data_IF_250544701569
#
_entry.id   IF_250544701569
#
_cell.length_a   1.000
_cell.length_b   1.000
_cell.length_c   1.000
_cell.angle_alpha   90.00
_cell.angle_beta   90.00
_cell.angle_gamma   90.00
#
_symmetry.space_group_name_H-M   'P 1'
#
loop_
_entity.id
_entity.type
_entity.pdbx_description
1 polymer ?
#
# COMPACT_ATOMS: atom_id res chain seq x y z
N UNK A 1 13.54 -4.23 23.65
CA UNK A 1 14.16 -5.07 24.23
C UNK A 1 15.04 -6.08 22.81
N UNK A 2 15.84 -5.61 22.40
CA UNK A 2 16.77 -6.78 21.54
C UNK A 2 17.21 -7.54 21.87
N UNK A 3 17.93 -8.96 21.06
CA UNK A 3 18.94 -9.61 21.47
C UNK A 3 19.51 -9.35 19.35
N UNK A 4 20.98 -9.18 19.46
CA UNK A 4 21.27 -8.86 18.26
C UNK A 4 20.53 -8.44 17.16
N UNK A 5 20.04 -9.10 15.72
CA UNK A 5 19.16 -9.05 14.76
C UNK A 5 17.71 -8.93 15.01
N UNK A 6 17.42 -9.40 16.83
CA UNK A 6 15.82 -9.31 17.17
C UNK A 6 15.57 -8.57 17.81
N UNK A 7 14.09 -8.03 17.63
CA UNK A 7 13.63 -7.03 18.73
C UNK A 7 12.33 -6.71 18.92
N UNK A 8 11.54 -6.70 19.73
CA UNK A 8 10.34 -6.71 20.45
C UNK A 8 10.09 -5.06 20.08
N UNK A 9 8.89 -4.35 20.03
CA UNK A 9 8.24 -3.53 19.99
C UNK A 9 7.10 -3.26 20.47
N UNK A 10 6.80 -2.51 21.40
CA UNK A 10 5.67 -2.04 21.82
C UNK A 10 5.33 -0.75 22.47
N UNK A 11 3.95 -0.47 22.08
CA UNK A 11 3.81 1.10 22.06
C UNK A 11 2.18 1.33 21.73
N UNK A 12 1.34 2.28 21.47
CA UNK A 12 0.20 2.76 20.88
C UNK A 12 0.46 4.42 20.21
N UNK A 13 -0.70 4.59 19.44
CA UNK A 13 -1.13 5.41 18.77
C UNK A 13 -2.41 5.86 19.18
N UNK A 14 -2.02 7.17 19.65
CA UNK A 14 -3.69 8.02 20.10
C UNK A 14 -4.32 8.90 18.80
N UNK A 15 -5.85 8.87 18.45
CA UNK A 15 -6.00 9.32 17.33
C UNK A 15 -7.15 10.37 17.50
N UNK A 16 -7.13 11.70 18.23
CA UNK A 16 -8.14 12.38 18.52
C UNK A 16 -8.61 12.99 17.13
N UNK A 17 -9.78 13.26 16.48
CA UNK A 17 -10.27 14.03 16.05
C UNK A 17 -10.56 15.53 16.47
N UNK A 18 -10.37 16.57 15.95
CA UNK A 18 -10.70 18.25 15.99
C UNK A 18 -11.46 18.97 16.39
N UNK A 19 -12.45 18.39 14.71
CA UNK A 19 -13.62 18.84 14.48
C UNK A 19 -14.31 19.02 15.40
N UNK A 20 -14.33 18.62 16.45
CA UNK A 20 -15.70 18.28 17.66
C UNK A 20 -16.73 17.08 16.81
N UNK A 21 -16.41 16.39 16.00
CA UNK A 21 -17.43 15.30 15.77
C UNK A 21 -17.05 14.36 16.78
N UNK A 22 -18.22 13.74 16.76
CA UNK A 22 -18.83 12.46 17.44
C UNK A 22 -17.75 11.53 17.48
N UNK A 23 -17.01 11.51 16.50
CA UNK A 23 -16.05 10.21 16.26
C UNK A 23 -14.85 9.79 17.83
N UNK A 24 -15.24 8.78 18.62
CA UNK A 24 -14.70 9.02 19.65
C UNK A 24 -13.05 8.70 19.24
N UNK A 25 -11.95 8.92 20.01
CA UNK A 25 -10.86 8.97 19.89
C UNK A 25 -10.51 7.31 20.04
N UNK A 26 -9.89 7.14 19.31
CA UNK A 26 -9.11 5.33 19.22
C UNK A 26 -7.51 5.53 19.39
N UNK A 27 -7.38 4.56 20.11
CA UNK A 27 -6.05 4.12 20.54
C UNK A 27 -5.87 2.81 19.60
N UNK A 28 -4.60 3.00 18.71
CA UNK A 28 -4.09 1.49 17.96
C UNK A 28 -2.77 1.00 18.93
N UNK A 29 -3.10 -0.01 19.06
CA UNK A 29 -2.16 -0.68 19.71
C UNK A 29 -0.52 -0.89 18.76
N UNK A 30 -0.07 -1.08 19.40
CA UNK A 30 1.87 -1.28 18.45
C UNK A 30 2.35 -2.63 18.79
N UNK A 31 2.55 -3.80 19.02
CA UNK A 31 3.19 -4.87 19.32
C UNK A 31 3.56 -5.66 18.14
N UNK A 32 4.73 -5.61 17.82
CA UNK A 32 5.13 -6.70 17.08
C UNK A 32 7.17 -7.49 17.06
N UNK A 33 7.26 -8.02 16.71
CA UNK A 33 8.66 -8.69 16.55
C UNK A 33 9.19 -8.16 15.56
N UNK A 34 9.99 -7.57 15.70
CA UNK A 34 11.41 -7.17 14.42
C UNK A 34 12.78 -8.33 14.16
N UNK A 35 12.70 -8.45 13.01
CA UNK A 35 14.10 -8.93 12.71
C UNK A 35 14.66 -7.91 11.72
N UNK A 36 16.06 -7.36 11.73
CA UNK A 36 16.58 -6.53 10.60
C UNK A 36 17.96 -6.93 10.55
N UNK A 37 18.37 -7.32 9.46
CA UNK A 37 19.86 -7.16 9.06
C UNK A 37 20.11 -6.03 8.15
N UNK A 38 21.59 -6.47 7.26
CA UNK A 38 21.68 -5.02 6.40
C UNK A 38 20.99 -5.21 5.06
N UNK A 39 20.26 -6.08 4.71
CA UNK A 39 19.45 -6.55 3.57
C UNK A 39 18.13 -6.94 3.50
N UNK A 40 17.79 -7.55 4.71
CA UNK A 40 16.40 -8.10 5.56
C UNK A 40 15.64 -7.45 6.55
N UNK A 41 14.76 -6.99 6.61
CA UNK A 41 13.68 -6.80 7.16
C UNK A 41 12.55 -7.89 7.61
N UNK A 42 12.09 -7.95 8.54
CA UNK A 42 11.18 -8.89 8.90
C UNK A 42 10.06 -8.24 9.89
N UNK A 43 8.84 -7.95 9.67
CA UNK A 43 7.76 -7.36 11.16
C UNK A 43 6.68 -8.26 10.96
N UNK A 44 6.75 -8.78 12.19
CA UNK A 44 5.70 -10.23 12.51
C UNK A 44 4.74 -9.21 13.89
N UNK A 45 3.12 -9.37 13.58
CA UNK A 45 2.38 -8.58 14.46
C UNK A 45 1.76 -7.21 14.25
N UNK A 46 1.87 -6.06 15.26
CA UNK A 46 0.86 -5.04 14.87
C UNK A 46 2.19 -3.93 14.07
N UNK A 47 2.27 -3.53 13.38
CA UNK A 47 3.55 -2.92 13.34
C UNK A 47 2.92 -1.33 12.24
N UNK A 48 3.44 -0.54 12.33
CA UNK A 48 3.06 0.91 12.21
C UNK A 48 3.34 0.74 10.54
N UNK A 49 2.29 1.85 9.48
CA UNK A 49 2.39 1.50 8.17
C UNK A 49 3.66 2.34 7.55
N UNK A 50 4.40 3.35 8.44
CA UNK A 50 6.11 3.87 8.34
C UNK A 50 6.65 2.89 7.99
N UNK A 51 6.66 1.98 8.39
CA UNK A 51 7.80 0.87 7.89
C UNK A 51 7.78 0.63 6.79
N UNK A 52 6.67 0.92 5.75
CA UNK A 52 7.19 0.50 3.87
C UNK A 52 8.00 1.39 3.72
N UNK A 53 8.46 0.91 2.74
CA UNK A 53 9.56 1.42 1.69
C UNK A 53 9.11 2.51 0.92
N UNK A 54 7.85 2.05 0.16
CA UNK A 54 6.92 2.60 -0.85
C UNK A 54 5.41 2.30 -0.03
N UNK A 55 4.49 2.99 -0.45
CA UNK A 55 2.97 3.13 -0.16
C UNK A 55 2.55 2.90 -1.60
N UNK A 56 1.46 2.07 -1.35
CA UNK A 56 0.53 1.83 -2.92
C UNK A 56 0.14 3.47 -3.23
N UNK A 57 -0.17 3.03 -4.51
CA UNK A 57 -0.66 4.92 -5.11
C UNK A 57 -2.10 5.17 -4.24
N UNK A 58 -2.34 6.51 -4.38
CA UNK A 58 -3.41 6.77 -3.81
C UNK A 58 -4.71 6.36 -4.63
N UNK A 59 -4.58 5.87 -5.49
CA UNK A 59 -5.92 5.56 -6.39
C UNK A 59 -6.04 4.06 -6.13
N UNK A 60 -4.95 3.26 -5.41
CA UNK A 60 -5.17 1.57 -5.03
C UNK A 60 -5.44 2.17 -3.35
N UNK A 61 -5.55 3.18 -2.44
CA UNK A 61 -5.69 3.11 -1.00
C UNK A 61 -6.09 4.18 -0.45
N UNK A 62 -6.86 4.38 -0.15
CA UNK A 62 -7.44 6.03 0.70
C UNK A 62 -6.27 6.83 1.39
N UNK A 63 -6.15 7.77 1.34
CA UNK A 63 -5.15 8.35 2.06
C UNK A 63 -5.86 8.42 3.25
N UNK A 64 -7.17 8.42 3.97
CA UNK A 64 -7.43 8.58 5.10
C UNK A 64 -7.18 7.28 5.99
N UNK A 65 -6.51 6.23 5.39
CA UNK A 65 -6.38 4.99 6.07
C UNK A 65 -5.07 5.19 6.77
N UNK A 66 -4.05 5.89 6.71
CA UNK A 66 -2.89 5.97 7.29
C UNK A 66 -3.62 6.77 8.83
N UNK A 67 -4.48 7.67 8.79
CA UNK A 67 -4.91 8.02 10.12
C UNK A 67 -5.75 7.34 11.03
N UNK A 68 -6.73 6.39 10.07
CA UNK A 68 -7.80 5.80 10.39
C UNK A 68 -7.25 4.33 10.88
N UNK A 69 -5.95 3.89 10.43
CA UNK A 69 -5.57 2.62 10.36
C UNK A 69 -3.44 2.69 10.57
N UNK A 70 -3.25 3.41 11.20
CA UNK A 70 -1.35 3.98 11.21
C UNK A 70 -1.35 2.48 11.48
N UNK A 71 -1.49 1.27 11.42
CA UNK A 71 -1.13 0.29 11.76
C UNK A 71 -1.19 -1.10 10.92
N UNK A 72 -0.33 -2.29 10.59
CA UNK A 72 -1.04 -3.08 9.92
C UNK A 72 -0.65 -4.11 10.58
N UNK A 73 -1.67 -4.99 10.87
CA UNK A 73 -1.65 -6.17 11.84
C UNK A 73 -1.23 -7.56 10.96
N UNK A 74 -0.42 -8.10 11.17
CA UNK A 74 -0.15 -8.92 10.04
C UNK A 74 1.53 -9.44 9.47
N UNK A 75 2.13 -9.20 8.87
CA UNK A 75 3.07 -9.76 8.20
C UNK A 75 4.14 -8.90 6.95
N UNK A 76 5.44 -8.76 7.55
CA UNK A 76 6.32 -7.92 6.45
C UNK A 76 7.03 -8.30 5.97
N UNK A 77 7.73 -8.13 4.67
CA UNK A 77 9.10 -8.70 4.57
C UNK A 77 9.72 -7.82 3.51
N UNK A 78 10.74 -7.34 3.61
CA UNK A 78 11.65 -6.35 3.02
C UNK A 78 13.08 -6.73 2.59
N UNK A 79 13.50 -7.03 1.32
CA UNK A 79 14.64 -6.79 0.94
C UNK A 79 14.70 -5.86 0.22
N UNK A 80 16.22 -4.97 0.58
CA UNK A 80 16.73 -3.72 0.73
C UNK A 80 18.41 -4.41 -0.50
N UNK A 81 18.07 -3.45 -1.14
CA UNK A 81 19.87 -3.45 -1.88
C UNK A 81 19.98 -2.07 -2.49
N UNK A 82 21.59 -1.68 -2.78
CA UNK A 82 21.90 -0.51 -3.46
C UNK A 82 21.37 -0.27 -4.59
N UNK A 83 20.58 -0.72 -5.59
CA UNK A 83 19.58 -0.33 -6.52
C UNK A 83 18.48 -0.99 -7.10
N UNK A 84 17.84 -1.28 -5.28
CA UNK A 84 16.17 -1.28 -5.11
C UNK A 84 15.70 -1.95 -3.96
N UNK A 85 14.82 -2.11 -4.01
CA UNK A 85 14.51 -3.26 -3.16
C UNK A 85 12.90 -4.27 -3.66
N UNK A 86 12.55 -4.79 -2.71
CA UNK A 86 11.54 -6.01 -2.59
C UNK A 86 10.68 -5.85 -1.68
N UNK A 87 9.61 -6.18 -1.39
CA UNK A 87 8.35 -5.64 0.17
C UNK A 87 7.40 -6.38 -0.22
N UNK A 88 7.20 -7.34 0.90
CA UNK A 88 5.51 -8.02 0.96
C UNK A 88 5.31 -7.82 2.12
N UNK A 89 3.88 -7.70 1.98
CA UNK A 89 2.72 -7.34 3.39
C UNK A 89 1.47 -7.67 2.98
N UNK A 90 0.91 -8.30 4.39
CA UNK A 90 -0.08 -8.98 4.73
C UNK A 90 -0.28 -8.15 5.73
N UNK A 91 -2.09 -7.11 5.07
CA UNK A 91 -2.28 -6.55 6.41
C UNK A 91 -4.25 -7.05 6.77
N UNK A 92 -3.91 -7.72 7.59
CA UNK A 92 -5.30 -8.43 8.20
C UNK A 92 -6.30 -7.72 8.79
N UNK A 93 -7.21 -7.00 7.93
CA UNK A 93 -8.16 -5.99 8.42
C UNK A 93 -9.31 -6.29 9.22
N UNK A 94 -9.75 -7.42 8.92
CA UNK A 94 -10.90 -7.83 9.71
C UNK A 94 -11.04 -9.76 10.17
N UNK A 95 -10.89 -9.98 11.07
CA UNK A 95 -10.97 -11.46 11.35
C UNK A 95 -13.05 -11.73 11.04
N UNK A 96 -12.87 -12.95 10.42
CA UNK A 96 -14.23 -13.82 10.16
C UNK A 96 -14.85 -13.71 11.36
N UNK A 97 -16.03 -13.12 11.86
CA UNK A 97 -17.18 -13.38 13.11
C UNK A 97 -18.49 -14.16 12.01
N UNK A 98 -19.28 -14.60 12.78
CA UNK A 98 -21.02 -14.48 12.61
C UNK A 98 -21.26 -13.72 11.65
N UNK A 99 -21.25 -12.25 12.25
CA UNK A 99 -21.61 -11.48 11.42
C UNK A 99 -20.97 -10.49 10.51
N UNK A 100 -19.73 -10.70 11.03
CA UNK A 100 -18.54 -9.85 9.96
C UNK A 100 -17.83 -10.69 8.96
N UNK A 101 -17.05 -9.76 7.60
CA UNK A 101 -16.61 -10.54 6.81
C UNK A 101 -15.23 -10.44 7.14
N UNK A 102 -14.09 -11.95 6.93
CA UNK A 102 -12.88 -11.35 6.58
C UNK A 102 -12.80 -10.38 5.85
N UNK A 103 -11.28 -9.66 6.03
CA UNK A 103 -10.92 -9.03 5.02
C UNK A 103 -9.47 -9.29 5.29
N UNK A 104 -8.63 -8.84 4.14
CA UNK A 104 -6.76 -9.18 3.88
C UNK A 104 -6.83 -8.71 2.87
N UNK A 105 -5.72 -8.26 2.95
CA UNK A 105 -4.85 -7.22 1.78
C UNK A 105 -3.44 -7.74 1.81
N UNK A 106 -3.30 -8.69 0.85
CA UNK A 106 -1.43 -8.86 0.13
C UNK A 106 -1.20 -7.67 -0.82
N UNK A 107 0.20 -7.15 -0.59
CA UNK A 107 0.66 -6.21 -0.96
C UNK A 107 2.65 -6.28 -1.50
N UNK A 108 2.73 -6.49 -2.94
CA UNK A 108 3.98 -6.67 -3.25
C UNK A 108 4.27 -5.69 -3.25
N UNK A 109 5.21 -4.83 -3.53
CA UNK A 109 5.76 -3.50 -4.00
C UNK A 109 7.40 -4.01 -4.58
N UNK A 110 7.83 -3.69 -5.71
CA UNK A 110 9.00 -3.55 -5.92
C UNK A 110 9.64 -2.65 -6.76
N UNK A 111 10.89 -1.79 -6.39
CA UNK A 111 11.92 -0.98 -7.64
C UNK A 111 13.04 -1.20 -7.95
N UNK A 112 13.30 -1.48 -8.78
CA UNK A 112 14.75 -1.60 -9.62
C UNK A 112 14.84 -0.63 -10.68
N UNK A 113 16.46 0.06 -9.88
CA UNK A 113 16.74 1.37 -10.24
C UNK A 113 18.54 1.04 -10.95
N UNK A 114 18.42 0.48 -12.51
CA UNK A 114 19.76 0.06 -13.19
C UNK A 114 20.75 0.97 -13.35
N UNK A 115 19.92 2.62 -13.65
CA UNK A 115 20.81 3.62 -13.71
C UNK A 115 20.12 4.65 -12.88
N UNK A 116 21.21 5.95 -12.80
CA UNK A 116 21.18 6.82 -11.66
C UNK A 116 19.76 7.38 -11.81
N UNK A 117 19.59 7.32 -13.30
CA UNK A 117 17.91 8.10 -14.22
C UNK A 117 17.30 7.48 -13.83
N UNK A 118 17.43 6.34 -14.29
CA UNK A 118 16.25 4.99 -14.66
C UNK A 118 15.99 3.92 -13.52
N UNK A 119 14.47 3.88 -13.42
CA UNK A 119 14.38 3.12 -12.54
C UNK A 119 12.75 2.75 -12.86
N UNK A 120 12.76 1.01 -12.76
CA UNK A 120 11.07 0.39 -13.17
C UNK A 120 10.77 -0.29 -11.76
N UNK A 121 9.37 -1.01 -11.61
CA UNK A 121 8.82 -1.54 -10.47
C UNK A 121 7.43 -1.62 -10.68
N UNK A 122 7.16 -1.76 -9.89
CA UNK A 122 5.48 -1.87 -9.42
C UNK A 122 4.37 -2.26 -8.47
N UNK A 123 3.46 -2.39 -8.43
CA UNK A 123 2.97 -2.96 -7.28
C UNK A 123 2.09 -3.84 -7.61
N UNK A 124 1.54 -5.18 -7.04
CA UNK A 124 0.88 -6.22 -6.75
C UNK A 124 0.05 -5.83 -5.65
N UNK A 125 -1.66 -5.87 -5.45
CA UNK A 125 -2.52 -6.13 -4.32
C UNK A 125 -3.27 -7.01 -4.40
N UNK A 126 -3.50 -7.87 -3.90
CA UNK A 126 -4.73 -8.61 -3.46
C UNK A 126 -5.75 -8.41 -2.62
N UNK A 127 -6.72 -8.12 -2.91
CA UNK A 127 -8.02 -7.61 -1.55
C UNK A 127 -8.75 -9.22 -1.52
N UNK A 128 -8.46 -9.81 -0.90
CA UNK A 128 -10.00 -10.61 -0.06
C UNK A 128 -10.61 -10.17 0.80
N UNK A 129 -12.22 -10.24 0.03
CA UNK A 129 -13.54 -10.16 1.27
C UNK A 129 -14.30 -11.71 1.47
N UNK A 130 -14.21 -12.30 2.61
CA UNK A 130 -14.83 -13.47 2.48
C UNK A 130 -15.78 -13.10 3.27
N UNK A 131 -17.04 -13.96 3.31
CA UNK A 131 -18.59 -14.17 3.78
C UNK A 131 -18.39 -14.12 5.15
N UNK A 132 -19.64 -13.63 6.03
CA UNK A 132 -19.64 -13.81 6.99
C UNK A 132 -20.28 -15.42 7.21
N UNK A 133 -19.89 -16.05 8.99
CA UNK A 133 -20.12 -17.36 8.93
C UNK A 133 -21.30 -17.57 8.51
N UNK A 134 -22.72 -16.86 9.78
CA UNK A 134 -23.79 -16.89 8.89
C UNK A 134 -24.41 -15.53 8.62
N UNK A 135 -23.95 -16.26 7.16
CA UNK A 135 -24.75 -14.83 6.23
C UNK A 135 -25.38 -15.66 4.99
N UNK A 136 -26.32 -14.67 4.82
CA UNK A 136 -27.73 -14.64 3.58
C UNK A 136 -26.84 -14.86 2.73
N UNK A 137 -27.76 -15.42 1.66
CA UNK A 137 -27.04 -15.49 0.04
C UNK A 137 -26.94 -14.14 -0.81
N UNK A 138 -27.22 -13.38 -0.10
CA UNK A 138 -27.01 -11.46 -0.50
C UNK A 138 -25.60 -11.07 -0.19
N UNK A 139 -24.57 -11.56 0.82
CA UNK A 139 -23.08 -11.86 0.82
C UNK A 139 -22.46 -12.37 0.17
N UNK A 140 -21.53 -11.48 -0.95
CA UNK A 140 -20.83 -12.54 -1.88
C UNK A 140 -18.82 -12.79 -1.70
N UNK A 141 -18.10 -13.49 -1.95
CA UNK A 141 -16.82 -13.72 -1.90
C UNK A 141 -15.90 -12.82 -3.17
N UNK A 142 -15.97 -11.16 -3.07
CA UNK A 142 -15.04 -10.70 -3.44
C UNK A 142 -13.22 -11.18 -3.70
N UNK A 143 -12.46 -11.06 -4.95
CA UNK A 143 -11.61 -11.26 -5.56
C UNK A 143 -11.37 -10.36 -6.55
N UNK A 144 -10.01 -9.64 -5.99
CA UNK A 144 -9.56 -8.57 -6.56
C UNK A 144 -8.13 -8.45 -6.47
N UNK A 145 -7.37 -8.19 -7.68
CA UNK A 145 -6.34 -8.03 -7.95
C UNK A 145 -5.72 -6.95 -9.22
N UNK A 146 -5.05 -6.51 -8.60
CA UNK A 146 -4.55 -5.38 -8.80
C UNK A 146 -3.07 -4.83 -9.58
N UNK A 147 -2.75 -4.98 -10.97
CA UNK A 147 -0.99 -4.73 -11.29
C UNK A 147 -1.24 -3.62 -11.49
N UNK A 148 0.13 -3.10 -11.14
CA UNK A 148 0.45 -1.41 -11.52
C UNK A 148 2.33 -1.24 -11.69
N UNK A 149 2.51 -1.79 -12.59
CA UNK A 149 3.69 -1.78 -13.40
C UNK A 149 4.14 -0.56 -13.96
N UNK A 150 5.33 0.20 -13.30
CA UNK A 150 5.66 1.53 -14.25
C UNK A 150 6.99 1.31 -14.17
N UNK A 151 7.67 2.37 -15.23
CA UNK A 151 8.96 2.98 -15.86
C UNK A 151 8.74 4.44 -15.09
N UNK A 152 10.24 4.70 -14.75
CA UNK A 152 10.55 5.90 -14.38
C UNK A 152 11.53 6.92 -14.15
N UNK A 153 11.59 8.09 -14.44
CA UNK A 153 12.99 8.86 -14.54
C UNK A 153 13.33 9.80 -13.31
N UNK A 154 14.35 9.66 -13.14
CA UNK A 154 14.85 9.95 -11.70
C UNK A 154 15.77 11.54 -12.02
N UNK A 155 15.73 12.68 -12.38
CA UNK A 155 16.08 13.88 -13.11
C UNK A 155 16.69 14.72 -11.68
N UNK A 156 16.72 14.55 -10.54
CA UNK A 156 16.62 15.07 -9.64
C UNK A 156 18.54 15.91 -9.92
N UNK A 157 19.28 15.08 -9.83
CA UNK A 157 21.12 15.70 -9.85
C UNK A 157 21.27 15.94 -11.36
N UNK A 158 20.41 16.12 -12.43
CA UNK A 158 20.71 16.57 -13.79
C UNK A 158 19.81 17.99 -13.81
N UNK A 159 18.77 18.46 -12.55
CA UNK A 159 18.56 19.80 -12.74
C UNK A 159 18.42 20.56 -10.98
N UNK A 160 18.19 22.12 -11.06
CA UNK A 160 18.32 22.72 -10.27
C UNK A 160 17.32 22.60 -9.09
N UNK A 161 16.56 21.16 -9.38
CA UNK A 161 15.59 21.04 -8.40
C UNK A 161 16.14 20.42 -7.28
N UNK A 162 15.52 20.38 -5.97
CA UNK A 162 15.44 19.49 -5.21
C UNK A 162 15.21 17.81 -5.56
N UNK A 163 14.02 18.25 -6.16
CA UNK A 163 13.86 16.50 -6.75
C UNK A 163 12.72 16.61 -7.69
N UNK A 164 13.24 15.38 -8.76
CA UNK A 164 12.33 16.13 -10.09
C UNK A 164 12.49 14.30 -10.82
N UNK A 165 11.38 13.69 -10.28
CA UNK A 165 10.92 12.54 -11.06
C UNK A 165 9.40 12.15 -11.66
N UNK A 166 9.76 11.36 -12.48
CA UNK A 166 8.86 11.50 -13.50
C UNK A 166 8.40 9.70 -13.87
N UNK A 167 7.17 9.37 -13.43
CA UNK A 167 6.81 8.14 -13.46
C UNK A 167 5.39 7.74 -14.13
N UNK A 168 5.64 6.97 -15.13
CA UNK A 168 4.86 6.20 -15.84
C UNK A 168 4.60 4.77 -15.64
N UNK A 169 3.12 4.57 -15.44
CA UNK A 169 2.50 2.81 -14.98
C UNK A 169 0.99 2.86 -15.94
N UNK A 170 0.80 1.48 -15.39
CA UNK A 170 -0.25 0.59 -15.91
C UNK A 170 -0.75 0.30 -15.27
N UNK A 171 -2.08 0.88 -15.14
CA UNK A 171 -2.97 -0.24 -13.69
C UNK A 171 -3.81 -0.93 -14.28
N UNK A 172 -4.34 -2.00 -13.91
CA UNK A 172 -5.00 -2.83 -14.67
C UNK A 172 -5.75 -3.96 -12.94
N UNK A 173 -6.71 -3.78 -13.08
CA UNK A 173 -7.56 -5.29 -11.76
C UNK A 173 -8.68 -5.70 -12.13
N UNK A 174 -8.44 -7.08 -11.81
CA UNK A 174 -9.14 -7.73 -11.94
C UNK A 174 -10.23 -8.28 -11.03
N UNK A 175 -11.39 -8.07 -11.05
CA UNK A 175 -12.35 -8.14 -9.93
C UNK A 175 -13.47 -8.59 -10.55
N UNK A 176 -13.48 -9.69 -9.20
CA UNK A 176 -15.15 -10.64 -9.48
C UNK A 176 -15.68 -10.80 -7.89
N UNK A 177 -17.04 -11.21 -9.09
CA UNK A 177 -18.04 -10.82 -7.38
C UNK A 177 -18.09 -12.46 -7.78
N UNK A 178 -18.00 -13.52 -7.20
CA UNK A 178 -18.32 -15.23 -7.62
C UNK A 178 -19.35 -15.64 -7.55
N UNK A 179 -20.47 -14.77 -7.01
CA UNK A 179 -22.26 -15.05 -7.13
C UNK A 179 -22.27 -14.52 -8.80
N UNK A 180 -21.92 -13.61 -9.30
CA UNK A 180 -22.65 -13.11 -10.58
C UNK A 180 -21.28 -14.26 -11.44
N UNK A 181 -20.17 -14.54 -11.35
CA UNK A 181 -18.99 -15.28 -12.20
C UNK A 181 -18.58 -14.59 -12.96
N UNK A 182 -18.88 -13.14 -12.91
CA UNK A 182 -17.86 -12.48 -14.30
C UNK A 182 -16.63 -11.98 -14.13
N UNK A 183 -15.79 -11.75 -14.74
CA UNK A 183 -14.82 -10.59 -14.47
C UNK A 183 -14.64 -9.68 -15.01
N UNK A 184 -14.40 -8.56 -14.13
CA UNK A 184 -14.11 -6.75 -14.86
C UNK A 184 -12.91 -7.02 -15.00
N UNK A 185 -12.46 -6.04 -15.98
CA UNK A 185 -11.05 -5.32 -16.05
C UNK A 185 -10.57 -3.97 -16.44
N UNK A 186 -11.00 -3.57 -14.97
CA UNK A 186 -10.79 -1.64 -14.95
C UNK A 186 -9.57 -1.46 -15.54
N UNK A 187 -8.41 -0.49 -16.46
CA UNK A 187 -7.61 -0.28 -16.32
C UNK A 187 -7.13 0.97 -17.14
N UNK A 188 -6.32 1.46 -16.67
CA UNK A 188 -5.70 3.10 -17.02
C UNK A 188 -3.97 3.21 -17.10
N UNK A 189 -3.74 4.41 -17.43
CA UNK A 189 -2.66 4.83 -17.51
C UNK A 189 -2.59 5.82 -16.40
N UNK A 190 -1.28 5.55 -15.09
CA UNK A 190 -0.99 6.57 -14.46
C UNK A 190 0.00 7.34 -14.61
N UNK A 191 0.20 8.33 -14.34
CA UNK A 191 1.22 9.52 -14.76
C UNK A 191 1.68 10.19 -13.57
N UNK A 192 2.85 10.49 -13.08
CA UNK A 192 3.16 10.99 -11.74
C UNK A 192 4.28 11.60 -11.94
N UNK A 193 4.24 12.59 -11.49
CA UNK A 193 5.43 13.71 -11.90
C UNK A 193 5.09 14.57 -10.38
N UNK A 194 6.64 14.09 -9.62
CA UNK A 194 6.81 15.26 -8.58
C UNK A 194 8.27 16.07 -8.81
N UNK A 195 7.92 17.29 -8.31
CA UNK A 195 9.07 18.79 -8.68
C UNK A 195 8.75 18.70 -7.11
N UNK A 196 10.32 19.31 -6.71
CA UNK A 196 10.05 20.23 -5.55
C UNK A 196 11.58 21.02 -5.77
N UNK A 197 11.32 22.67 -5.08
CA UNK A 197 12.38 23.46 -5.11
C UNK A 197 12.48 24.40 -4.39
N UNK A 198 13.45 24.24 -3.01
CA UNK A 198 13.73 24.44 -1.94
C UNK A 198 12.56 24.86 -0.85
N UNK A 199 12.09 25.88 -1.22
CA UNK A 199 10.05 25.89 0.01
C UNK A 199 9.21 25.67 -0.93
N UNK A 200 9.37 25.53 -2.18
CA UNK A 200 8.09 24.92 -2.79
C UNK A 200 7.66 23.79 -3.17
N UNK A 201 7.04 23.26 -2.27
CA UNK A 201 6.50 21.46 -2.95
C UNK A 201 5.77 21.81 -3.99
N UNK A 202 5.53 21.51 -5.20
CA UNK A 202 4.93 21.75 -6.28
C UNK A 202 4.71 20.42 -6.98
N UNK A 203 3.81 19.86 -6.46
CA UNK A 203 2.67 18.77 -7.22
C UNK A 203 2.58 17.70 -7.68
N UNK A 204 2.38 17.10 -6.93
CA UNK A 204 2.03 15.77 -6.77
C UNK A 204 0.77 15.52 -8.19
N UNK A 205 1.14 15.44 -9.83
CA UNK A 205 -0.04 15.23 -10.43
C UNK A 205 -0.52 14.09 -10.38
N UNK A 206 -1.05 13.12 -10.05
CA UNK A 206 -1.64 12.18 -10.86
C UNK A 206 -2.93 11.91 -11.54
N UNK A 207 -3.38 11.97 -12.41
CA UNK A 207 -4.73 11.65 -13.46
C UNK A 207 -4.86 10.34 -14.16
N UNK A 208 -5.55 9.09 -13.63
CA UNK A 208 -5.97 8.12 -14.28
C UNK A 208 -6.75 8.97 -15.24
N UNK A 209 -6.10 8.54 -16.11
CA UNK A 209 -6.93 8.51 -17.68
C UNK A 209 -7.65 7.10 -17.89
N UNK A 210 -9.23 7.85 -17.62
CA UNK A 210 -9.83 6.13 -18.24
C UNK A 210 -10.31 6.66 -19.17
N UNK A 211 -10.12 4.68 -20.16
CA UNK A 211 -10.15 4.90 -21.35
C UNK A 211 -11.64 4.29 -21.51
N UNK A 212 -12.92 5.02 -21.44
CA UNK A 212 -14.03 4.86 -21.76
C UNK A 212 -14.05 3.71 -23.08
N UNK A 213 -14.48 2.63 -22.73
CA UNK A 213 -14.63 1.30 -23.61
C UNK A 213 -16.10 1.69 -24.16
N UNK A 214 -16.22 2.33 -25.30
CA UNK A 214 -18.02 2.76 -25.85
C UNK A 214 -18.00 0.80 -26.51
N UNK A 215 -18.97 0.30 -25.93
CA UNK A 215 -19.10 -0.87 -26.57
C UNK A 215 -20.31 -0.61 -27.40
#
# INVERSE_FOLDING_TARGET
TGIGHSTIMAGASWVQPIDGSTREAKVHPTVYYRYDTSKFRMSLGMFPRTQLIENVPAILQYDSLTYFRPNIAGALFQYIHTKGFAELYIDWRQVQTEVKREAFMAVFNGRWQPLPYLFAGGHLVMNHLARPRNSDSRYTVTDNLIASPYIGLDLTTYTPLDTLTLKVGYHISLDRLRNVGTWHHPQGILIDLLAEWRFLSLIHISEPTRRVVIS
#
